data_IF_391001422176
#
_entry.id   IF_391001422176
#
_cell.length_a   1.000
_cell.length_b   1.000
_cell.length_c   1.000
_cell.angle_alpha   90.00
_cell.angle_beta   90.00
_cell.angle_gamma   90.00
#
_symmetry.space_group_name_H-M   'P 1'
#
loop_
_entity.id
_entity.type
_entity.pdbx_description
1 polymer ?
#
# COMPACT_ATOMS: atom_id res chain seq x y z
N UNK A 1 10.96 -19.23 20.42
CA UNK A 1 9.87 -19.08 19.84
C UNK A 1 10.48 -18.36 18.92
N UNK A 2 10.02 -17.94 17.81
CA UNK A 2 10.52 -17.96 17.17
C UNK A 2 10.00 -16.03 16.85
N UNK A 3 10.63 -15.56 16.76
CA UNK A 3 10.10 -14.29 16.02
C UNK A 3 10.16 -14.11 14.95
N UNK A 4 10.02 -14.99 14.18
CA UNK A 4 9.68 -14.71 13.12
C UNK A 4 8.60 -14.09 12.08
N UNK A 5 9.24 -12.88 12.04
CA UNK A 5 8.40 -11.76 11.93
C UNK A 5 7.87 -11.74 10.40
N UNK A 6 7.07 -11.56 9.82
CA UNK A 6 6.79 -11.77 8.50
C UNK A 6 7.42 -10.22 8.09
N UNK A 7 8.57 -10.12 7.17
CA UNK A 7 8.96 -8.82 6.74
C UNK A 7 8.32 -8.59 5.95
N UNK A 8 7.63 -7.36 6.10
CA UNK A 8 6.71 -6.84 4.79
C UNK A 8 7.85 -5.41 4.25
N UNK A 9 8.36 -5.69 2.96
CA UNK A 9 8.94 -5.18 2.50
C UNK A 9 7.93 -4.00 1.91
N UNK A 10 8.19 -2.49 1.25
CA UNK A 10 7.63 -1.69 0.93
C UNK A 10 7.88 -1.19 -0.34
N UNK A 11 7.91 -1.08 -1.44
CA UNK A 11 8.09 -0.88 -2.48
C UNK A 11 7.16 0.27 -2.94
N UNK A 12 7.16 1.55 -3.47
CA UNK A 12 6.77 2.74 -3.83
C UNK A 12 6.76 2.49 -5.43
N UNK A 13 5.70 2.44 -6.04
CA UNK A 13 5.63 2.22 -7.40
C UNK A 13 4.62 3.42 -7.49
N UNK A 14 4.97 4.82 -7.98
CA UNK A 14 3.92 5.63 -8.08
C UNK A 14 4.19 5.70 -9.54
N UNK A 15 2.70 5.87 -10.35
CA UNK A 15 3.15 6.50 -11.79
C UNK A 15 2.57 7.70 -11.65
N UNK A 16 3.27 8.59 -11.95
CA UNK A 16 2.84 10.48 -11.51
C UNK A 16 3.55 10.99 -13.27
N UNK A 17 2.75 11.21 -14.02
CA UNK A 17 3.80 11.50 -15.33
C UNK A 17 3.44 13.10 -14.66
N UNK A 18 4.98 13.18 -14.72
CA UNK A 18 5.10 14.75 -14.32
C UNK A 18 5.64 15.82 -15.57
N UNK A 19 4.29 16.25 -15.93
CA UNK A 19 4.73 17.41 -16.39
C UNK A 19 5.69 18.24 -16.35
N UNK A 20 6.60 19.14 -17.21
CA UNK A 20 6.98 20.05 -17.40
C UNK A 20 6.06 21.21 -17.02
N UNK A 21 5.51 21.52 -16.55
CA UNK A 21 5.18 22.65 -16.75
C UNK A 21 5.33 23.33 -15.31
N UNK A 22 4.95 24.84 -15.04
CA UNK A 22 5.72 25.92 -14.34
C UNK A 22 4.79 25.44 -12.81
N UNK A 23 5.41 25.11 -11.60
CA UNK A 23 4.56 24.68 -10.60
C UNK A 23 5.38 23.33 -9.93
N UNK A 24 5.20 23.04 -9.00
CA UNK A 24 5.41 22.00 -8.12
C UNK A 24 4.82 20.57 -8.85
N UNK A 25 5.51 19.78 -8.90
CA UNK A 25 5.00 18.14 -8.88
C UNK A 25 5.51 17.28 -8.13
N UNK A 26 4.95 16.74 -7.02
CA UNK A 26 5.45 15.40 -6.23
C UNK A 26 4.54 14.55 -6.20
N UNK A 27 5.35 12.94 -6.30
CA UNK A 27 4.11 11.71 -6.09
C UNK A 27 3.80 11.89 -4.87
N UNK A 28 3.18 11.33 -4.45
CA UNK A 28 2.43 10.97 -2.92
C UNK A 28 2.89 10.61 -2.10
N UNK A 29 3.32 10.48 -1.14
CA UNK A 29 4.57 10.23 0.29
C UNK A 29 3.40 9.46 1.09
N UNK A 30 3.70 8.21 1.63
CA UNK A 30 3.15 7.93 2.94
C UNK A 30 4.08 8.42 4.00
N UNK A 31 2.70 8.89 4.89
CA UNK A 31 3.26 9.74 6.11
C UNK A 31 3.13 8.47 7.72
N UNK A 32 2.87 7.19 7.13
CA UNK A 32 3.10 6.15 7.98
C UNK A 32 3.50 4.61 7.31
N UNK A 33 4.55 4.25 7.65
CA UNK A 33 4.51 2.87 7.08
C UNK A 33 3.61 2.40 7.48
N UNK A 34 3.55 1.26 6.05
CA UNK A 34 2.53 0.25 6.30
C UNK A 34 2.79 -0.86 7.16
N UNK A 35 2.56 -1.16 8.08
CA UNK A 35 2.52 -2.51 9.36
C UNK A 35 1.49 -3.23 9.62
N UNK A 36 1.94 -4.45 9.43
CA UNK A 36 1.11 -5.75 9.45
C UNK A 36 1.78 -6.38 10.39
N UNK A 37 0.82 -6.97 11.34
CA UNK A 37 2.01 -7.69 12.56
C UNK A 37 1.25 -9.06 12.16
N UNK A 38 1.82 -10.41 13.32
CA UNK A 38 0.89 -11.24 13.36
C UNK A 38 -0.62 -11.49 13.91
N UNK A 39 -0.36 -10.85 14.58
CA UNK A 39 -1.36 -10.30 15.38
C UNK A 39 -2.78 -10.19 14.22
N UNK A 40 -2.62 -9.53 13.25
CA UNK A 40 -3.78 -9.26 12.19
C UNK A 40 -3.49 -10.13 11.44
N UNK A 41 -2.89 -11.25 11.29
CA UNK A 41 -3.36 -12.17 10.10
C UNK A 41 -3.45 -13.52 11.07
N UNK A 42 -4.71 -14.63 10.51
CA UNK A 42 -5.40 -15.61 11.42
C UNK A 42 -4.67 -16.20 11.31
N UNK A 43 -4.70 -17.62 12.96
CA UNK A 43 -3.74 -18.38 13.21
C UNK A 43 -3.21 -19.60 12.27
N UNK A 44 -4.45 -19.96 11.03
CA UNK A 44 -4.10 -20.61 10.27
C UNK A 44 -3.52 -20.71 9.43
N UNK A 45 -3.58 -19.23 8.43
CA UNK A 45 -2.36 -18.67 7.47
C UNK A 45 -1.50 -18.60 8.12
N UNK A 46 -1.04 -18.19 9.81
CA UNK A 46 0.48 -18.52 9.95
C UNK A 46 1.25 -19.66 9.88
N UNK A 47 0.49 -20.48 10.52
CA UNK A 47 1.05 -22.07 10.55
C UNK A 47 1.83 -22.50 9.31
N UNK A 48 0.82 -21.73 7.96
CA UNK A 48 1.92 -21.43 6.69
C UNK A 48 3.12 -21.49 6.02
N UNK A 49 3.13 -20.43 7.31
CA UNK A 49 4.56 -19.48 7.37
C UNK A 49 4.28 -18.82 5.89
N UNK A 50 3.25 -17.60 5.53
CA UNK A 50 2.71 -16.58 4.25
C UNK A 50 4.28 -16.64 3.77
N UNK A 51 4.59 -16.34 2.32
CA UNK A 51 5.25 -16.06 1.68
C UNK A 51 5.07 -15.51 0.19
N UNK A 52 5.73 -14.68 -0.30
CA UNK A 52 4.88 -14.32 -1.26
C UNK A 52 4.88 -12.88 -1.69
N UNK A 53 4.01 -12.18 -2.90
CA UNK A 53 3.84 -11.15 -3.18
C UNK A 53 2.70 -10.56 -3.20
N UNK A 54 1.55 -9.28 -2.53
CA UNK A 54 0.43 -8.59 -2.97
C UNK A 54 0.73 -7.75 -3.30
N UNK A 55 -0.40 -8.05 -4.60
CA UNK A 55 -0.32 -6.31 -5.12
C UNK A 55 -1.47 -5.97 -5.05
N UNK A 56 -2.00 -4.37 -4.63
CA UNK A 56 -2.99 -3.71 -4.23
C UNK A 56 -2.62 -2.52 -4.74
N UNK A 57 -4.16 -2.40 -5.11
CA UNK A 57 -3.95 -1.05 -6.65
C UNK A 57 -5.01 0.25 -5.16
N UNK A 58 -4.77 0.91 -5.51
CA UNK A 58 -5.83 2.26 -4.96
C UNK A 58 -5.54 3.20 -5.37
N UNK A 59 -6.89 4.22 -5.06
CA UNK A 59 -6.63 5.64 -5.25
C UNK A 59 -6.00 5.99 -4.29
N UNK A 60 -5.42 7.57 -4.30
CA UNK A 60 -5.03 8.55 -3.25
C UNK A 60 -5.80 9.84 -3.45
N UNK A 61 -6.77 10.36 -2.84
CA UNK A 61 -7.26 11.09 -2.91
C UNK A 61 -6.78 12.74 -2.77
N UNK A 62 -7.45 13.86 -2.92
CA UNK A 62 -6.74 15.32 -2.67
C UNK A 62 -6.48 15.61 -1.25
N UNK A 63 -7.49 14.31 -0.43
CA UNK A 63 -6.98 14.93 1.07
C UNK A 63 -5.61 13.79 1.21
N UNK A 64 -5.01 13.05 0.40
CA UNK A 64 -4.14 11.71 1.01
C UNK A 64 -5.03 10.79 1.29
N UNK A 65 -6.07 10.66 1.06
CA UNK A 65 -6.71 9.53 1.66
C UNK A 65 -7.24 8.34 0.97
N UNK A 66 -6.90 7.06 1.21
CA UNK A 66 -7.38 5.81 0.16
C UNK A 66 -8.75 5.62 -0.55
N UNK A 67 -8.63 5.29 -1.25
CA UNK A 67 -10.23 4.77 -1.57
C UNK A 67 -9.90 3.31 -3.19
N UNK A 68 -11.06 3.06 -2.86
CA UNK A 68 -11.09 2.09 -3.98
C UNK A 68 -10.12 1.02 -3.99
N UNK A 69 -9.47 0.00 -2.58
CA UNK A 69 -8.61 -0.52 -2.78
C UNK A 69 -8.81 -2.06 -3.40
N UNK A 70 -8.31 -2.60 -4.08
CA UNK A 70 -8.61 -3.53 -4.75
C UNK A 70 -7.37 -4.54 -4.94
N UNK A 71 -7.42 -5.75 -4.94
CA UNK A 71 -6.27 -7.06 -4.66
C UNK A 71 -5.95 -7.50 -6.08
N UNK A 72 -5.35 -6.82 -6.78
CA UNK A 72 -4.78 -7.04 -7.97
C UNK A 72 -4.04 -8.62 -8.76
N UNK A 73 -3.22 -8.84 -7.27
CA UNK A 73 -2.51 -10.14 -7.45
C UNK A 73 -2.25 -10.57 -5.94
N UNK A 74 -1.90 -12.06 -5.47
CA UNK A 74 -2.09 -12.42 -4.00
C UNK A 74 -2.13 -13.77 -4.43
N UNK A 75 -1.07 -13.90 -3.41
CA UNK A 75 -0.43 -15.58 -3.03
C UNK A 75 -1.30 -16.50 -2.23
N UNK A 76 -2.31 -15.42 -1.68
CA UNK A 76 -2.86 -16.43 -0.46
C UNK A 76 -4.07 -15.30 -0.41
N UNK A 77 -5.53 -15.75 -1.07
CA UNK A 77 -6.61 -14.60 -0.91
C UNK A 77 -6.97 -14.96 0.77
N UNK A 78 -6.38 -15.77 1.64
CA UNK A 78 -7.45 -14.99 2.77
C UNK A 78 -6.80 -13.99 3.78
N UNK A 79 -5.75 -13.42 3.10
CA UNK A 79 -5.30 -11.99 3.68
C UNK A 79 -5.60 -11.14 3.01
N UNK A 80 -6.67 -11.13 2.16
CA UNK A 80 -7.19 -10.04 1.41
C UNK A 80 -7.73 -9.30 2.44
N UNK A 81 -8.77 -9.07 3.04
CA UNK A 81 -9.64 -8.72 3.98
C UNK A 81 -8.33 -7.95 5.24
N UNK A 82 -7.60 -8.39 5.82
CA UNK A 82 -6.31 -8.00 6.68
C UNK A 82 -6.06 -6.70 5.52
N UNK A 83 -5.77 -7.05 4.32
CA UNK A 83 -4.74 -6.25 3.46
C UNK A 83 -5.52 -5.07 3.15
N UNK A 84 -6.85 -4.93 3.13
CA UNK A 84 -7.52 -4.33 2.64
C UNK A 84 -8.13 -3.30 3.65
N UNK A 85 -7.78 -3.95 4.76
CA UNK A 85 -8.29 -2.83 5.98
C UNK A 85 -6.86 -2.40 6.13
N UNK A 86 -5.80 -2.92 6.31
CA UNK A 86 -4.30 -1.97 6.48
C UNK A 86 -4.46 -0.64 5.47
N UNK A 87 -4.63 -1.85 4.63
CA UNK A 87 -4.53 -0.17 3.43
C UNK A 87 -5.58 0.83 3.32
N UNK A 88 -6.77 0.86 3.93
CA UNK A 88 -7.57 1.60 4.26
C UNK A 88 -7.31 2.82 5.47
N UNK A 89 -6.19 2.36 6.07
CA UNK A 89 -5.99 3.00 7.41
C UNK A 89 -4.33 4.49 6.74
N UNK A 90 -4.11 3.47 5.73
CA UNK A 90 -3.34 4.54 5.15
C UNK A 90 -3.08 5.72 5.31
N UNK A 91 -2.37 6.72 5.08
CA UNK A 91 -2.47 8.23 5.53
C UNK A 91 -1.06 8.63 3.95
N UNK A 92 -1.31 9.78 3.01
CA UNK A 92 -0.15 9.80 2.23
C UNK A 92 -0.43 11.56 2.09
N UNK A 93 0.87 12.35 1.92
CA UNK A 93 0.82 13.73 1.24
C UNK A 93 0.33 13.63 0.15
N UNK A 94 -0.60 13.84 -0.47
CA UNK A 94 -0.99 13.54 -1.61
C UNK A 94 -0.69 13.74 -2.59
N UNK A 95 -0.49 13.65 -4.26
CA UNK A 95 0.36 14.21 -4.88
C UNK A 95 -0.03 15.35 -5.53
N UNK A 96 0.91 15.77 -5.94
CA UNK A 96 0.97 17.84 -6.47
C UNK A 96 0.92 17.42 -7.74
N UNK A 97 -0.10 18.20 -8.69
CA UNK A 97 0.41 19.13 -10.35
C UNK A 97 0.07 19.96 -9.78
N UNK A 98 1.34 20.74 -10.15
CA UNK A 98 1.30 22.27 -10.67
C UNK A 98 0.96 23.11 -9.11
N UNK A 99 1.35 22.36 -8.02
CA UNK A 99 1.64 22.91 -6.99
C UNK A 99 -0.31 22.12 -6.02
N UNK A 100 -1.16 21.70 -7.15
CA UNK A 100 -2.36 21.68 -6.81
C UNK A 100 -2.48 20.15 -6.51
N UNK A 101 -2.80 19.66 -5.42
CA UNK A 101 -3.77 18.34 -5.09
C UNK A 101 -4.08 17.23 -6.16
N UNK A 102 -3.82 16.13 -6.41
CA UNK A 102 -4.73 15.71 -7.33
C UNK A 102 -4.95 14.03 -6.93
N UNK A 103 -5.73 13.29 -7.61
CA UNK A 103 -6.26 11.96 -7.16
C UNK A 103 -5.36 11.24 -8.49
N UNK A 104 -4.64 10.01 -7.79
CA UNK A 104 -4.06 9.36 -8.74
C UNK A 104 -4.18 7.69 -8.29
N UNK A 105 -4.15 6.76 -9.25
CA UNK A 105 -3.71 5.57 -8.73
C UNK A 105 -2.47 5.21 -8.05
N UNK A 106 -2.68 4.57 -7.52
CA UNK A 106 -1.60 3.66 -6.62
C UNK A 106 -0.94 2.21 -6.33
N UNK A 107 0.04 1.60 -6.90
CA UNK A 107 0.17 0.54 -6.45
C UNK A 107 0.96 0.24 -6.00
N UNK A 108 1.19 -0.55 -4.72
CA UNK A 108 1.35 -1.05 -3.45
C UNK A 108 1.36 -2.99 -3.52
N UNK A 109 3.16 -2.95 -3.74
CA UNK A 109 3.56 -4.47 -3.60
C UNK A 109 3.82 -4.34 -2.45
N UNK A 110 3.52 -5.70 -1.41
CA UNK A 110 3.75 -5.91 -0.11
C UNK A 110 4.49 -7.31 -0.38
N UNK A 111 5.85 -7.16 0.70
CA UNK A 111 6.02 -8.91 0.34
C UNK A 111 6.62 -9.49 1.66
N UNK A 112 5.80 -10.58 1.54
CA UNK A 112 6.05 -11.34 2.90
C UNK A 112 7.32 -12.51 2.91
N UNK A 113 8.32 -12.62 3.55
CA UNK A 113 9.31 -13.08 3.40
C UNK A 113 9.30 -13.97 4.68
#
# INVERSE_FOLDING_TARGET
>A
MKTNKALISLMLMGTLIAHNSAGESQLPQQKKEFNLSYYDIREDILEQTPSGEIIVEFEINEQGKVENPVIRDSFDVRLSDTIIDKVLMLDFKPALQNGRPVRVRYKLPILFK
#
